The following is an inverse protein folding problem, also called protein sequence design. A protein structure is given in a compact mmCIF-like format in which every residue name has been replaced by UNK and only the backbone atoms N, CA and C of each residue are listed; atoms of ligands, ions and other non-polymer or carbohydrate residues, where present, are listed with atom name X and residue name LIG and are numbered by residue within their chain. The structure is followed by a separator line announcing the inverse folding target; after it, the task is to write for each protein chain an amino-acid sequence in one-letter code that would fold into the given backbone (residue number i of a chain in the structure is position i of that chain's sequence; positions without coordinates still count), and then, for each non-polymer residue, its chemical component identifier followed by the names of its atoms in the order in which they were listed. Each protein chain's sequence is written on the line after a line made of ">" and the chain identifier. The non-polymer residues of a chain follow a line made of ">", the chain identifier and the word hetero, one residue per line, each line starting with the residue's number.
data_IF_758907015197
#
_entry.id   IF_758907015197
#
_cell.length_a   1.000
_cell.length_b   1.000
_cell.length_c   1.000
_cell.angle_alpha   90.00
_cell.angle_beta   90.00
_cell.angle_gamma   90.00
#
_symmetry.space_group_name_H-M   'P 1'
#
loop_
_entity.id
_entity.type
_entity.pdbx_description
1 polymer ?
#
# COMPACT_ATOMS: atom_id res chain seq x y z
N UNK A 1 -18.03 -14.25 4.91
CA UNK A 1 -17.54 -12.92 4.91
C UNK A 1 -18.11 -11.79 5.95
N UNK A 2 -16.94 -11.79 6.94
CA UNK A 2 -16.97 -10.93 8.17
C UNK A 2 -17.55 -9.29 7.27
N UNK A 3 -18.63 -8.38 8.30
CA UNK A 3 -18.65 -7.18 7.84
C UNK A 3 -17.83 -5.97 8.76
N UNK A 4 -16.99 -5.42 8.46
CA UNK A 4 -16.08 -4.42 9.36
C UNK A 4 -16.94 -3.42 9.10
N UNK A 5 -17.03 -2.49 9.83
CA UNK A 5 -17.74 -1.18 10.31
C UNK A 5 -16.72 -0.08 10.58
N UNK A 6 -16.33 0.91 10.05
CA UNK A 6 -15.31 2.10 9.54
C UNK A 6 -15.73 2.84 9.83
N UNK A 7 -15.72 3.91 10.54
CA UNK A 7 -15.71 5.43 10.67
C UNK A 7 -14.56 6.14 10.73
N UNK A 8 -14.76 6.70 9.90
CA UNK A 8 -13.49 8.00 9.91
C UNK A 8 -13.75 9.38 10.19
N UNK A 9 -13.48 10.02 11.41
CA UNK A 9 -13.40 11.54 11.72
C UNK A 9 -12.55 12.29 10.81
N UNK A 10 -12.73 13.68 10.24
CA UNK A 10 -11.77 14.68 9.90
C UNK A 10 -12.33 15.76 10.74
N UNK A 11 -11.95 16.20 11.61
CA UNK A 11 -11.77 17.01 12.42
C UNK A 11 -11.68 18.39 11.67
N UNK A 12 -12.92 19.08 11.14
CA UNK A 12 -12.47 20.42 10.55
C UNK A 12 -12.36 21.50 11.78
N UNK A 13 -10.73 22.11 11.21
CA UNK A 13 -10.59 23.78 11.77
C UNK A 13 -11.92 24.66 11.98
N UNK A 14 -12.46 24.91 13.12
CA UNK A 14 -13.52 25.87 12.78
C UNK A 14 -12.84 27.27 13.04
N UNK A 15 -12.22 27.75 11.65
CA UNK A 15 -11.73 29.10 11.19
C UNK A 15 -12.81 29.91 10.61
N UNK A 16 -12.65 31.49 10.26
CA UNK A 16 -13.25 32.08 9.78
C UNK A 16 -13.33 32.04 8.21
N UNK A 17 -12.43 31.73 7.59
CA UNK A 17 -13.08 31.09 6.24
C UNK A 17 -13.32 29.86 5.81
N UNK A 18 -13.58 29.21 7.13
CA UNK A 18 -14.47 27.50 6.75
C UNK A 18 -15.37 27.94 7.08
N UNK A 19 -16.08 29.04 8.24
CA UNK A 19 -17.23 29.67 8.42
C UNK A 19 -18.01 30.44 7.78
N UNK A 20 -17.19 31.40 6.85
CA UNK A 20 -18.01 31.94 5.72
C UNK A 20 -18.08 30.26 4.44
N UNK A 21 -17.34 29.71 4.42
CA UNK A 21 -17.47 28.86 3.46
C UNK A 21 -18.54 28.16 3.72
N UNK A 22 -18.68 27.53 4.68
CA UNK A 22 -20.10 26.77 5.32
C UNK A 22 -21.21 27.70 5.02
N UNK A 23 -21.00 28.96 5.43
CA UNK A 23 -22.16 29.66 5.02
C UNK A 23 -22.93 30.02 3.84
N UNK A 24 -21.95 30.12 2.75
CA UNK A 24 -21.60 30.66 1.38
C UNK A 24 -22.17 29.54 0.59
N UNK A 25 -22.59 28.36 1.28
CA UNK A 25 -22.39 26.60 0.30
C UNK A 25 -23.31 26.14 1.61
N UNK A 26 -23.70 26.64 2.38
CA UNK A 26 -24.67 25.49 3.22
C UNK A 26 -24.22 24.14 3.87
N UNK A 27 -23.04 24.23 4.15
CA UNK A 27 -22.03 22.91 4.08
C UNK A 27 -22.71 22.36 5.60
N UNK A 28 -23.16 21.59 6.26
CA UNK A 28 -23.50 20.86 7.43
C UNK A 28 -21.88 20.56 8.00
N UNK A 29 -21.04 21.26 8.42
CA UNK A 29 -19.62 20.72 9.08
C UNK A 29 -20.08 19.82 9.96
N UNK A 30 -20.64 19.56 11.24
CA UNK A 30 -20.76 18.69 11.72
C UNK A 30 -21.40 17.23 11.60
N UNK A 31 -22.47 17.33 10.41
CA UNK A 31 -22.37 15.88 9.37
C UNK A 31 -21.31 15.54 8.11
N UNK A 32 -20.65 16.38 7.69
CA UNK A 32 -19.62 16.22 6.69
C UNK A 32 -17.96 15.96 7.30
N UNK A 33 -17.92 16.29 8.26
CA UNK A 33 -17.03 15.11 9.09
C UNK A 33 -17.09 13.98 9.64
N UNK A 34 -17.71 13.20 9.20
CA UNK A 34 -17.44 11.54 9.74
C UNK A 34 -18.02 11.09 8.45
N UNK A 35 -17.37 10.25 7.99
CA UNK A 35 -17.89 9.31 7.24
C UNK A 35 -17.86 7.98 7.72
N UNK A 36 -18.62 6.93 7.21
CA UNK A 36 -18.98 5.63 8.01
C UNK A 36 -19.20 4.30 6.56
N UNK A 37 -17.84 4.04 6.34
CA UNK A 37 -18.08 2.61 5.09
C UNK A 37 -18.77 1.16 6.09
N UNK A 38 -19.39 0.54 5.51
CA UNK A 38 -19.34 -0.83 5.70
C UNK A 38 -18.56 -1.86 4.48
N UNK A 39 -17.97 -2.46 4.86
CA UNK A 39 -17.06 -3.56 3.84
C UNK A 39 -16.89 -4.77 4.35
N UNK A 40 -17.54 -5.53 3.44
CA UNK A 40 -17.47 -7.55 3.92
C UNK A 40 -16.28 -7.61 2.81
N UNK A 41 -14.80 -7.98 3.61
CA UNK A 41 -13.51 -9.26 3.53
C UNK A 41 -13.91 -10.48 3.30
N UNK A 42 -12.99 -10.89 2.78
CA UNK A 42 -13.25 -12.22 2.39
C UNK A 42 -11.79 -12.32 4.07
N UNK A 43 -12.13 -13.64 4.49
CA UNK A 43 -11.37 -14.13 5.39
C UNK A 43 -9.83 -14.52 4.70
N UNK A 44 -9.04 -14.04 5.29
CA UNK A 44 -6.97 -13.83 5.20
C UNK A 44 -6.97 -15.75 4.95
N UNK A 45 -7.36 -16.63 5.28
CA UNK A 45 -7.44 -17.74 5.14
C UNK A 45 -7.79 -18.73 3.94
N UNK A 46 -9.05 -17.89 3.43
CA UNK A 46 -9.61 -18.73 2.27
C UNK A 46 -8.46 -18.63 0.98
N UNK A 47 -8.42 -19.09 0.15
CA UNK A 47 -7.87 -19.75 -0.39
C UNK A 47 -7.52 -18.34 -2.23
N UNK A 48 -7.13 -17.85 -1.97
CA UNK A 48 -6.92 -16.63 -2.70
C UNK A 48 -5.53 -15.95 -2.97
N UNK A 49 -5.48 -15.75 -4.19
CA UNK A 49 -3.90 -15.26 -4.59
C UNK A 49 -3.52 -13.70 -5.13
N UNK A 50 -4.99 -12.99 -5.53
CA UNK A 50 -5.41 -11.59 -5.36
C UNK A 50 -6.52 -11.36 -5.56
N UNK A 51 -6.32 -10.07 -4.24
CA UNK A 51 -7.66 -9.06 -3.35
C UNK A 51 -7.69 -7.96 -4.52
N UNK A 52 -9.10 -7.86 -4.30
CA UNK A 52 -9.11 -6.07 -5.49
C UNK A 52 -10.20 -5.39 -4.22
N UNK A 53 -9.52 -4.19 -3.68
CA UNK A 53 -10.74 -2.95 -3.01
C UNK A 53 -11.09 -1.83 -4.31
N UNK A 54 -12.41 -2.04 -4.78
CA UNK A 54 -12.68 -1.22 -6.44
C UNK A 54 -13.96 -0.59 -5.31
N UNK A 55 -14.24 0.98 -6.03
CA UNK A 55 -14.92 1.32 -5.64
C UNK A 55 -14.90 2.71 -6.24
N UNK A 56 -16.34 3.66 -5.97
CA UNK A 56 -15.99 5.00 -6.75
C UNK A 56 -14.69 6.21 -6.13
N UNK A 57 -14.53 7.29 -7.10
CA UNK A 57 -13.66 8.15 -6.11
C UNK A 57 -14.06 8.88 -4.77
N UNK A 58 -13.08 8.65 -3.39
CA UNK A 58 -13.99 9.00 -2.48
C UNK A 58 -14.51 8.25 -1.40
N UNK A 59 -14.87 6.82 -2.10
CA UNK A 59 -15.41 5.79 -1.28
C UNK A 59 -14.84 5.18 0.08
N UNK A 60 -13.28 6.05 0.50
CA UNK A 60 -13.15 5.26 1.37
C UNK A 60 -11.81 3.89 1.14
N UNK A 61 -11.70 4.08 -0.01
CA UNK A 61 -11.04 2.75 -0.31
C UNK A 61 -9.04 2.63 0.14
N UNK A 62 -8.61 3.59 0.24
CA UNK A 62 -7.28 3.92 0.77
C UNK A 62 -7.27 3.90 2.16
N UNK A 63 -8.74 4.02 2.55
CA UNK A 63 -8.65 4.15 4.27
C UNK A 63 -9.31 3.03 4.57
N UNK A 64 -9.77 2.09 4.10
CA UNK A 64 -10.02 0.36 4.15
C UNK A 64 -8.39 0.05 4.12
N UNK A 65 -7.89 -0.16 3.03
CA UNK A 65 -6.69 -0.98 2.98
C UNK A 65 -5.31 -0.36 4.47
N UNK A 66 -5.62 1.23 4.49
CA UNK A 66 -4.59 1.25 5.68
C UNK A 66 -5.43 1.00 6.91
N UNK A 67 -6.30 0.73 7.23
CA UNK A 67 -6.93 0.00 8.67
C UNK A 67 -6.69 -1.20 8.85
N UNK A 68 -7.45 -2.10 7.22
CA UNK A 68 -7.81 -3.95 7.49
C UNK A 68 -6.09 -4.17 6.80
N UNK A 69 -4.87 -3.53 6.52
CA UNK A 69 -3.84 -4.22 5.81
C UNK A 69 -2.40 -3.22 6.01
N UNK A 70 -2.78 -2.48 7.51
CA UNK A 70 -1.54 -2.05 7.54
C UNK A 70 -0.29 -2.40 7.80
N UNK A 71 0.15 -3.61 8.04
CA UNK A 71 1.20 -3.94 8.39
C UNK A 71 1.64 -4.44 6.65
N UNK A 72 0.91 -4.85 6.19
CA UNK A 72 0.81 -5.11 4.74
C UNK A 72 1.27 -4.36 3.29
N UNK A 73 0.65 -3.16 3.80
CA UNK A 73 0.09 -2.13 2.68
C UNK A 73 1.94 -1.33 2.55
N UNK A 74 2.21 -0.85 0.97
CA UNK A 74 3.27 -0.59 0.71
C UNK A 74 3.11 1.27 1.29
N UNK A 75 3.40 1.70 1.92
CA UNK A 75 3.26 3.33 1.84
C UNK A 75 4.78 4.12 1.77
N UNK A 76 5.15 3.50 0.41
CA UNK A 76 6.66 3.95 -0.31
C UNK A 76 7.70 3.87 1.03
N UNK A 77 8.69 3.50 -0.21
CA UNK A 77 10.14 2.97 0.72
C UNK A 77 10.84 4.39 0.78
N UNK A 78 11.90 4.46 1.65
CA UNK A 78 13.06 4.58 1.90
C UNK A 78 13.97 4.91 0.48
N UNK A 79 13.77 5.99 0.02
CA UNK A 79 14.88 5.71 -1.44
C UNK A 79 15.78 7.34 -0.82
N UNK A 80 16.96 6.61 -0.76
CA UNK A 80 18.35 8.03 -0.77
C UNK A 80 18.68 8.70 -1.93
N UNK A 81 18.46 9.67 -1.84
CA UNK A 81 18.82 10.35 -2.90
C UNK A 81 20.08 10.63 -3.71
N UNK A 82 21.04 10.18 -3.07
CA UNK A 82 22.37 10.17 -3.79
C UNK A 82 22.76 8.72 -4.20
N UNK A 83 21.97 7.87 -3.68
CA UNK A 83 22.20 6.20 -4.06
C UNK A 83 21.45 5.84 -5.53
N UNK A 84 21.95 4.53 -5.98
CA UNK A 84 21.18 4.51 -7.59
C UNK A 84 20.35 3.03 -7.25
N UNK A 85 19.06 3.49 -8.13
CA UNK A 85 17.87 2.64 -7.72
C UNK A 85 18.37 1.18 -6.97
N UNK A 86 18.92 0.40 -8.18
CA UNK A 86 19.62 -0.83 -7.82
C UNK A 86 20.19 -1.38 -6.64
N UNK A 87 20.86 -0.03 -5.61
CA UNK A 87 21.66 -0.57 -4.53
C UNK A 87 20.42 -0.01 -3.18
N UNK A 88 18.82 -0.11 -4.09
CA UNK A 88 17.99 0.11 -2.83
C UNK A 88 17.29 -1.09 -2.29
N UNK A 89 17.63 -2.54 -2.85
CA UNK A 89 16.99 -3.48 -2.51
C UNK A 89 17.53 -4.27 -0.91
N UNK A 90 18.32 -3.57 -0.39
CA UNK A 90 18.63 -4.56 0.88
C UNK A 90 19.52 -5.22 0.15
N UNK A 91 19.58 -6.45 0.95
CA UNK A 91 20.40 -7.67 0.92
C UNK A 91 20.28 -8.31 -0.49
N UNK A 92 19.30 -8.43 -1.15
CA UNK A 92 18.52 -8.60 -2.17
C UNK A 92 19.59 -8.95 -3.16
N UNK A 93 20.18 -10.15 -4.09
CA UNK A 93 20.82 -10.58 -5.01
C UNK A 93 21.07 -9.44 -5.88
N UNK A 94 21.98 -9.20 -6.92
CA UNK A 94 21.49 -7.91 -7.86
C UNK A 94 20.72 -8.86 -8.99
N UNK A 95 20.74 -10.46 -9.59
CA UNK A 95 19.74 -10.91 -10.28
C UNK A 95 18.62 -11.08 -9.83
N UNK A 96 18.41 -10.90 -8.16
CA UNK A 96 16.82 -10.83 -8.15
C UNK A 96 16.22 -9.60 -8.11
N UNK A 97 16.97 -8.70 -8.12
CA UNK A 97 16.47 -7.27 -8.15
C UNK A 97 16.29 -7.01 -9.70
N UNK A 98 16.83 -7.49 -10.35
CA UNK A 98 16.85 -7.36 -11.84
C UNK A 98 15.88 -8.04 -12.45
N UNK A 99 15.40 -9.41 -12.09
CA UNK A 99 14.46 -10.06 -11.71
C UNK A 99 12.90 -9.41 -11.51
N UNK A 100 13.29 -8.78 -10.78
CA UNK A 100 12.09 -7.82 -9.97
C UNK A 100 11.51 -6.75 -10.43
N UNK A 101 12.95 -6.12 -10.69
CA UNK A 101 12.42 -4.78 -11.71
C UNK A 101 12.33 -5.10 -13.24
N UNK A 102 12.16 -6.12 -13.63
CA UNK A 102 12.30 -6.48 -15.22
C UNK A 102 10.79 -7.36 -15.28
N UNK A 103 10.21 -7.30 -13.65
CA UNK A 103 8.69 -8.63 -14.06
C UNK A 103 7.86 -6.84 -14.05
N UNK A 104 8.64 -5.96 -13.05
CA UNK A 104 7.48 -4.59 -12.87
C UNK A 104 7.32 -4.06 -14.15
N UNK A 105 7.99 -4.67 -15.69
CA UNK A 105 8.24 -3.86 -16.72
C UNK A 105 8.98 -2.39 -16.61
N UNK A 106 9.94 -2.18 -15.86
CA UNK A 106 11.26 -1.91 -15.56
C UNK A 106 12.26 -1.70 -15.70
N UNK A 107 12.07 -2.25 -17.59
CA UNK A 107 13.63 -3.25 -18.08
C UNK A 107 14.62 -1.90 -19.03
N UNK A 108 14.88 -1.28 -18.11
CA UNK A 108 15.64 0.58 -18.25
C UNK A 108 17.26 0.01 -17.61
N UNK A 109 17.99 -0.85 -18.15
CA UNK A 109 19.10 -0.69 -16.70
C UNK A 109 20.08 0.94 -17.17
N UNK A 110 19.90 2.08 -18.01
CA UNK A 110 20.14 3.55 -17.50
C UNK A 110 18.86 4.08 -16.81
N UNK A 111 17.89 3.61 -16.59
CA UNK A 111 17.22 4.25 -15.45
C UNK A 111 17.32 3.59 -13.62
N UNK A 112 18.01 2.32 -14.25
CA UNK A 112 18.56 1.64 -12.70
C UNK A 112 19.44 2.24 -11.88
N UNK A 113 20.50 2.91 -12.39
CA UNK A 113 21.70 3.31 -12.19
C UNK A 113 21.59 4.80 -11.74
N UNK A 114 20.40 5.68 -12.02
CA UNK A 114 20.09 6.98 -11.95
C UNK A 114 19.28 6.83 -10.32
N UNK A 115 19.47 7.92 -9.60
CA UNK A 115 18.47 7.98 -8.28
C UNK A 115 17.25 8.21 -8.29
N UNK A 116 16.44 7.42 -7.56
CA UNK A 116 15.15 7.32 -7.77
C UNK A 116 14.23 8.55 -7.99
N UNK A 117 14.42 9.91 -7.42
CA UNK A 117 14.31 11.20 -7.58
C UNK A 117 14.38 11.93 -8.84
N UNK A 118 15.49 11.43 -9.77
CA UNK A 118 15.17 11.66 -11.03
C UNK A 118 14.60 11.21 -12.04
N UNK A 119 13.49 9.79 -11.60
CA UNK A 119 12.99 8.80 -12.42
C UNK A 119 11.58 9.57 -12.72
N UNK A 120 10.95 9.64 -13.94
CA UNK A 120 9.52 9.82 -14.07
C UNK A 120 8.36 9.09 -13.00
N UNK A 121 6.92 9.91 -13.13
CA UNK A 121 6.37 9.14 -12.00
C UNK A 121 5.73 7.75 -12.17
N UNK A 122 5.73 7.40 -13.56
CA UNK A 122 5.59 6.03 -13.96
C UNK A 122 6.94 4.82 -13.62
N UNK A 123 7.93 5.55 -13.98
CA UNK A 123 9.10 4.90 -13.45
C UNK A 123 9.29 4.35 -11.76
N UNK A 124 9.06 5.68 -10.86
CA UNK A 124 8.93 5.40 -9.54
C UNK A 124 8.43 4.18 -9.27
N UNK A 125 6.97 4.36 -9.45
CA UNK A 125 5.87 3.36 -9.43
C UNK A 125 6.48 2.42 -9.74
N UNK A 126 6.73 2.39 -10.89
CA UNK A 126 7.31 0.70 -11.00
C UNK A 126 8.63 0.17 -10.02
N UNK A 127 9.27 1.21 -9.39
CA UNK A 127 10.55 0.75 -8.50
C UNK A 127 10.10 0.40 -7.54
N UNK A 128 8.68 1.48 -6.89
CA UNK A 128 7.79 1.35 -5.16
C UNK A 128 7.48 -0.31 -5.44
N UNK A 129 6.69 -1.13 -6.74
CA UNK A 129 6.05 -2.14 -6.88
C UNK A 129 7.23 -3.24 -7.03
N UNK A 130 8.12 -2.98 -7.55
CA UNK A 130 9.32 -4.21 -7.36
C UNK A 130 9.51 -4.06 -5.71
N UNK A 131 10.06 -2.93 -5.10
CA UNK A 131 10.53 -3.25 -3.71
C UNK A 131 9.27 -3.94 -2.90
N UNK A 132 7.87 -3.30 -2.89
CA UNK A 132 6.91 -4.22 -2.30
C UNK A 132 6.90 -5.42 -2.36
N UNK A 133 7.20 -6.30 -3.97
CA UNK A 133 7.26 -7.77 -4.07
C UNK A 133 8.65 -8.20 -3.51
N UNK A 134 9.46 -7.46 -3.39
CA UNK A 134 10.56 -7.65 -2.88
C UNK A 134 10.60 -7.99 -1.37
N UNK A 135 10.28 -6.94 -0.49
CA UNK A 135 10.23 -7.06 0.66
C UNK A 135 9.29 -8.39 1.54
N UNK A 136 8.05 -8.37 0.77
CA UNK A 136 7.25 -9.54 0.71
C UNK A 136 8.01 -10.92 0.70
N UNK A 137 9.53 -11.11 0.39
CA UNK A 137 9.84 -12.26 0.10
C UNK A 137 11.12 -12.58 1.36
N UNK A 138 11.19 -11.81 2.07
CA UNK A 138 12.30 -11.36 3.31
C UNK A 138 11.80 -12.02 4.31
N UNK A 139 10.51 -12.45 4.05
CA UNK A 139 9.79 -13.08 5.78
C UNK A 139 9.96 -14.63 5.65
N UNK A 140 10.68 -14.84 4.48
CA UNK A 140 11.46 -16.35 4.52
C UNK A 140 13.12 -16.34 5.01
N UNK A 141 13.32 -15.36 5.88
CA UNK A 141 14.66 -15.44 6.64
C UNK A 141 14.91 -14.93 7.62
N UNK A 142 14.17 -13.79 8.42
CA UNK A 142 14.23 -13.36 9.44
C UNK A 142 13.87 -13.62 10.53
N UNK A 143 14.07 -14.61 11.20
CA UNK A 143 13.95 -14.84 12.37
C UNK A 143 15.17 -14.14 13.64
N UNK A 144 13.95 -13.81 14.47
CA UNK A 144 14.88 -13.05 15.81
C UNK A 144 15.28 -11.12 15.73
N UNK A 145 14.91 -10.60 16.25
CA UNK A 145 14.32 -10.11 17.39
C UNK A 145 13.26 -8.98 18.00
N UNK A 146 12.33 -9.70 18.51
CA UNK A 146 11.94 -7.78 19.39
C UNK A 146 12.10 -7.47 20.31
N UNK A 147 12.41 -6.26 20.04
CA UNK A 147 12.69 -5.54 20.91
C UNK A 147 11.68 -4.81 21.19
N UNK A 148 11.76 -4.75 22.68
CA UNK A 148 9.56 -4.40 23.57
C UNK A 148 10.12 -2.67 23.69
N UNK A 149 9.12 -2.05 23.57
CA UNK A 149 8.96 -1.16 24.28
C UNK A 149 6.94 -0.47 24.58
N UNK A 150 6.95 -0.17 25.92
CA UNK A 150 6.28 0.00 26.61
C UNK A 150 4.80 0.61 26.13
N UNK A 151 3.72 0.36 27.05
CA UNK A 151 2.53 0.54 27.26
C UNK A 151 2.17 2.26 27.33
N UNK A 152 1.91 3.15 26.49
CA UNK A 152 0.98 4.32 26.75
C UNK A 152 -0.35 4.38 26.63
N UNK A 153 -1.42 4.80 27.40
CA UNK A 153 -2.61 4.64 27.50
C UNK A 153 -3.36 6.06 26.72
N UNK A 154 -3.53 6.36 25.59
CA UNK A 154 -4.86 7.48 25.75
C UNK A 154 -5.84 7.58 24.30
N UNK A 155 -6.57 7.93 24.63
CA UNK A 155 -7.69 7.47 24.96
C UNK A 155 -8.96 7.12 23.63
N UNK A 156 -10.25 6.11 24.14
CA UNK A 156 -11.13 5.50 23.01
C UNK A 156 -11.62 6.52 21.98
N UNK A 157 -11.32 6.07 20.66
CA UNK A 157 -11.54 6.67 19.92
C UNK A 157 -11.81 4.89 19.37
N UNK A 158 -12.38 4.19 18.62
CA UNK A 158 -13.28 3.21 17.81
C UNK A 158 -12.25 2.91 16.60
N UNK A 159 -10.62 2.56 17.63
CA UNK A 159 -9.99 1.35 16.33
C UNK A 159 -10.37 -0.06 16.65
N UNK A 160 -10.76 -0.67 15.09
CA UNK A 160 -10.81 -1.55 15.36
C UNK A 160 -9.59 -2.15 14.70
N UNK A 161 -9.49 -3.60 15.09
CA UNK A 161 -8.10 -4.22 15.59
C UNK A 161 -7.50 -4.83 14.26
N UNK A 162 -6.32 -4.46 13.75
CA UNK A 162 -5.64 -4.60 12.64
C UNK A 162 -5.95 -6.35 12.46
N UNK A 163 -6.59 -6.79 11.02
CA UNK A 163 -7.17 -8.02 10.76
C UNK A 163 -5.81 -8.94 11.14
N UNK A 164 -6.05 -10.13 12.07
CA UNK A 164 -4.76 -10.69 12.09
C UNK A 164 -4.25 -11.21 11.25
N UNK A 165 -2.60 -11.60 11.47
CA UNK A 165 -1.83 -11.44 10.38
C UNK A 165 -2.44 -12.77 9.88
N UNK A 166 -1.76 -13.24 8.34
CA UNK A 166 -2.22 -14.45 7.78
C UNK A 166 -1.24 -15.72 8.53
N UNK A 167 -2.29 -17.14 8.58
CA UNK A 167 -1.32 -17.79 9.01
C UNK A 167 -0.08 -18.35 8.47
N UNK A 168 1.50 -18.73 8.90
CA UNK A 168 2.86 -18.51 8.58
C UNK A 168 3.25 -19.33 7.58
N UNK A 169 2.38 -20.15 6.73
CA UNK A 169 2.30 -21.06 6.10
C UNK A 169 2.22 -20.53 4.51
N UNK A 170 1.70 -19.86 4.29
CA UNK A 170 0.69 -18.56 2.77
C UNK A 170 2.22 -17.67 2.84
N UNK A 171 2.08 -17.45 1.18
CA UNK A 171 3.09 -16.42 1.03
C UNK A 171 2.87 -14.68 1.48
N UNK A 172 4.09 -14.03 1.73
CA UNK A 172 3.26 -13.08 2.32
C UNK A 172 2.53 -11.95 1.37
N UNK A 173 1.61 -11.20 2.13
CA UNK A 173 1.10 -10.58 1.93
C UNK A 173 1.45 -9.05 1.58
N UNK A 174 0.83 -8.91 0.56
CA UNK A 174 1.41 -7.68 -0.34
C UNK A 174 0.37 -6.93 -0.45
N UNK A 175 -0.18 -5.38 -0.22
CA UNK A 175 -1.21 -4.47 -0.50
C UNK A 175 -0.41 -3.15 -1.41
N UNK A 176 -0.95 -2.80 -2.46
CA UNK A 176 -0.45 -1.81 -3.01
C UNK A 176 -1.88 -0.66 -3.27
N UNK A 177 -1.44 0.32 -2.88
CA UNK A 177 -2.63 1.15 -3.49
C UNK A 177 -2.34 1.77 -4.99
N UNK A 178 -3.42 2.31 -5.49
CA UNK A 178 -3.41 3.13 -6.58
C UNK A 178 -2.79 2.33 -7.62
N UNK A 179 -2.74 0.83 -7.89
CA UNK A 179 -2.14 0.12 -8.93
C UNK A 179 -1.96 0.61 -10.16
N UNK A 180 -2.46 1.46 -10.73
CA UNK A 180 -2.73 1.76 -12.33
C UNK A 180 -2.65 3.49 -12.38
N UNK A 181 -2.79 3.92 -10.84
CA UNK A 181 -3.08 5.57 -11.55
C UNK A 181 -1.83 6.27 -12.40
N UNK A 182 -0.56 6.14 -12.09
CA UNK A 182 0.12 7.30 -12.74
C UNK A 182 0.93 6.15 -13.79
N UNK A 183 1.02 5.28 -14.84
CA UNK A 183 1.34 4.00 -15.87
C UNK A 183 -0.10 4.31 -17.00
N UNK A 184 0.48 4.04 -18.04
CA UNK A 184 -0.49 4.22 -19.22
C UNK A 184 -1.10 2.65 -19.10
N UNK A 185 -1.63 2.59 -20.36
CA UNK A 185 -2.65 0.98 -20.33
C UNK A 185 -1.89 -0.09 -20.60
N UNK A 186 -1.03 0.41 -21.10
CA UNK A 186 0.32 -0.89 -21.82
C UNK A 186 1.05 -1.28 -20.69
N UNK A 187 1.65 -0.44 -20.65
CA UNK A 187 2.56 -0.23 -19.23
C UNK A 187 1.66 -1.28 -18.31
N UNK A 188 0.87 -1.02 -17.31
CA UNK A 188 -0.14 -1.12 -16.95
C UNK A 188 -0.37 -2.91 -17.21
N UNK A 189 -0.68 -3.17 -18.23
CA UNK A 189 -1.19 -4.32 -18.82
C UNK A 189 0.16 -5.23 -18.54
N UNK A 190 1.12 -4.75 -19.14
CA UNK A 190 2.55 -5.74 -18.91
C UNK A 190 3.07 -5.99 -17.99
N UNK A 191 2.88 -4.76 -16.55
CA UNK A 191 3.18 -5.20 -14.98
C UNK A 191 2.35 -6.28 -14.60
N UNK A 192 0.63 -6.44 -15.34
CA UNK A 192 -0.23 -7.23 -14.69
C UNK A 192 -0.05 -8.48 -14.30
N UNK A 193 0.27 -8.19 -16.24
CA UNK A 193 0.87 -9.85 -16.71
C UNK A 193 1.78 -10.39 -16.31
N UNK A 194 2.93 -9.46 -15.45
CA UNK A 194 3.97 -10.26 -15.00
C UNK A 194 4.16 -10.79 -13.76
N UNK A 195 3.57 -9.88 -12.55
CA UNK A 195 2.97 -10.20 -11.50
C UNK A 195 1.88 -11.46 -11.30
N UNK A 196 0.78 -11.62 -12.30
CA UNK A 196 0.30 -13.25 -12.34
C UNK A 196 1.32 -14.01 -12.67
N UNK A 197 2.47 -13.77 -13.32
CA UNK A 197 3.39 -15.38 -13.84
C UNK A 197 3.90 -15.49 -12.38
N UNK A 198 4.47 -14.47 -11.72
CA UNK A 198 5.12 -14.34 -10.45
C UNK A 198 4.50 -15.39 -9.25
N UNK A 199 3.10 -15.00 -9.57
CA UNK A 199 1.94 -15.27 -8.55
C UNK A 199 2.12 -16.76 -8.83
N UNK A 200 2.20 -17.12 -10.33
CA UNK A 200 1.58 -18.39 -10.72
C UNK A 200 2.59 -19.52 -10.73
N UNK A 201 3.92 -18.72 -10.29
CA UNK A 201 5.48 -19.66 -10.33
C UNK A 201 5.59 -20.23 -8.90
N UNK A 202 4.81 -19.33 -7.90
CA UNK A 202 4.92 -19.47 -6.66
C UNK A 202 3.67 -20.12 -5.62
N UNK A 203 2.71 -20.53 -6.24
CA UNK A 203 1.67 -21.45 -6.32
C UNK A 203 1.70 -22.62 -6.53
#
# INVERSE_FOLDING_TARGET
>A
MPSINITVECPVNDSFRVQQVAGMFDVPLAEKTTERFAVELPDRDEPWDIGLIVGPSGSGKSTVAAQCFEAELYRGADWPADKAVIDCFGDLPLRQVVELLTAVGFSSPPSWVKPYRVLSCGERFRCDLARALGAGGDARGASCEARGASKENTPAGGVIPPLAPRASQLAPLVVFDEYTSVVDRDVARACSAAIAKGIRRGA
#
